data_IF_842848982797
#
_entry.id   IF_842848982797
#
_cell.length_a   1.000
_cell.length_b   1.000
_cell.length_c   1.000
_cell.angle_alpha   90.00
_cell.angle_beta   90.00
_cell.angle_gamma   90.00
#
_symmetry.space_group_name_H-M   'P 1'
#
loop_
_entity.id
_entity.type
_entity.pdbx_description
1 polymer ?
#
# COMPACT_ATOMS: atom_id res chain seq x y z
N UNK A 1 -27.86 19.37 18.00
CA UNK A 1 -26.11 19.97 17.99
C UNK A 1 -25.98 19.37 16.87
N UNK A 2 -24.52 19.76 15.97
CA UNK A 2 -24.02 18.39 15.19
C UNK A 2 -23.49 17.64 15.86
N UNK A 3 -23.51 16.20 14.95
CA UNK A 3 -22.72 15.09 15.70
C UNK A 3 -21.43 15.87 16.22
N UNK A 4 -20.79 15.19 17.13
CA UNK A 4 -19.12 15.59 17.14
C UNK A 4 -18.53 14.75 16.45
N UNK A 5 -18.94 14.03 15.28
CA UNK A 5 -18.26 13.51 14.50
C UNK A 5 -18.40 14.04 13.04
N UNK A 6 -19.69 15.04 12.97
CA UNK A 6 -20.17 15.54 11.65
C UNK A 6 -20.68 14.84 10.39
N UNK A 7 -21.55 14.93 9.86
CA UNK A 7 -22.28 14.18 8.79
C UNK A 7 -21.61 13.70 7.58
N UNK A 8 -21.09 12.83 6.83
CA UNK A 8 -20.92 12.35 5.41
C UNK A 8 -21.17 13.26 4.16
N UNK A 9 -20.87 13.65 3.31
CA UNK A 9 -21.23 14.06 2.18
C UNK A 9 -20.65 13.64 0.88
N UNK A 10 -21.00 13.54 -0.21
CA UNK A 10 -20.68 13.41 -1.12
C UNK A 10 -21.09 14.19 -2.90
N UNK A 11 -19.78 14.87 -2.90
CA UNK A 11 -19.81 15.72 -3.83
C UNK A 11 -19.51 15.21 -5.12
N UNK A 12 -20.45 15.54 -5.78
CA UNK A 12 -20.41 14.95 -7.77
C UNK A 12 -21.13 16.12 -8.42
N UNK A 13 -20.73 16.17 -9.33
CA UNK A 13 -21.31 16.83 -10.54
C UNK A 13 -21.91 18.30 -10.16
N UNK A 14 -21.17 18.58 -8.83
CA UNK A 14 -21.52 20.30 -8.84
C UNK A 14 -22.28 19.95 -7.61
N UNK A 15 -22.96 19.25 -7.30
CA UNK A 15 -23.73 18.82 -6.25
C UNK A 15 -23.34 18.19 -4.96
N UNK A 16 -24.24 18.58 -3.53
CA UNK A 16 -23.88 17.36 -2.48
C UNK A 16 -24.98 17.14 -2.06
N UNK A 17 -24.79 15.57 -2.15
CA UNK A 17 -25.59 14.41 -1.59
C UNK A 17 -25.70 14.23 -0.11
N UNK A 18 -26.14 14.32 0.41
CA UNK A 18 -26.14 13.85 1.90
C UNK A 18 -27.29 13.14 2.41
N UNK A 19 -27.49 12.71 3.58
CA UNK A 19 -28.56 11.86 4.30
C UNK A 19 -28.27 10.21 4.01
N UNK A 20 -27.04 9.92 3.91
CA UNK A 20 -26.58 8.35 4.02
C UNK A 20 -26.94 7.98 4.96
N UNK A 21 -27.37 6.32 4.97
CA UNK A 21 -28.27 5.57 5.96
C UNK A 21 -27.04 4.64 6.34
N UNK A 22 -26.20 4.15 5.12
CA UNK A 22 -24.68 3.52 5.24
C UNK A 22 -23.91 4.30 4.99
N UNK A 23 -22.77 3.85 5.29
CA UNK A 23 -21.41 5.04 4.89
C UNK A 23 -20.01 4.02 5.18
N UNK A 24 -19.55 3.51 4.35
CA UNK A 24 -18.18 2.76 4.41
C UNK A 24 -16.94 3.47 3.65
N UNK A 25 -16.24 4.68 4.16
CA UNK A 25 -14.98 4.74 3.91
C UNK A 25 -13.33 4.41 4.54
N UNK A 26 -12.73 3.34 3.73
CA UNK A 26 -11.62 2.91 3.96
C UNK A 26 -10.42 3.39 3.36
N UNK A 27 -9.53 3.86 4.55
CA UNK A 27 -8.09 4.48 3.48
C UNK A 27 -7.11 3.72 4.74
N UNK A 28 -5.91 3.40 4.04
CA UNK A 28 -4.63 2.54 4.38
C UNK A 28 -3.18 2.60 4.39
N UNK A 29 -2.56 2.58 4.73
CA UNK A 29 -0.80 2.61 4.23
C UNK A 29 -0.67 1.63 3.42
N UNK A 30 -1.06 0.43 3.05
CA UNK A 30 -0.88 -0.56 2.31
C UNK A 30 -2.19 -0.67 1.43
N UNK A 31 -2.99 0.07 1.04
CA UNK A 31 -4.22 0.36 0.74
C UNK A 31 -4.72 0.76 0.09
N UNK A 32 -4.06 1.06 -1.73
CA UNK A 32 -4.45 2.09 -2.78
C UNK A 32 -4.79 1.01 -3.89
N UNK A 33 -5.52 2.01 -4.49
CA UNK A 33 -6.55 3.44 -3.89
C UNK A 33 -7.31 2.85 -2.99
N UNK A 34 -7.61 4.20 -1.63
CA UNK A 34 -9.01 3.99 -0.75
C UNK A 34 -9.95 4.02 -1.58
N UNK A 35 -11.10 3.99 -1.20
CA UNK A 35 -12.67 3.15 -1.54
C UNK A 35 -13.55 3.46 -0.54
N UNK A 36 -15.35 3.59 -1.23
CA UNK A 36 -15.94 4.59 -0.38
C UNK A 36 -17.32 3.65 -0.71
N UNK A 37 -18.50 3.38 0.07
CA UNK A 37 -19.46 2.59 -0.23
C UNK A 37 -20.94 3.89 0.23
N UNK A 38 -21.25 4.04 -0.03
CA UNK A 38 -22.81 4.97 0.55
C UNK A 38 -23.85 4.41 -0.13
N UNK A 39 -24.86 4.15 1.11
CA UNK A 39 -26.23 3.69 0.87
C UNK A 39 -27.26 4.32 1.20
N UNK A 40 -27.83 4.65 1.01
CA UNK A 40 -29.84 5.23 1.55
C UNK A 40 -30.76 4.39 0.81
N UNK A 41 -31.18 4.11 1.83
CA UNK A 41 -32.90 3.91 1.37
C UNK A 41 -34.43 5.18 0.63
N UNK A 42 -34.52 5.12 -0.30
CA UNK A 42 -35.48 6.20 -0.47
C UNK A 42 -36.59 5.67 -0.52
N UNK A 43 -37.55 6.84 0.22
CA UNK A 43 -38.88 6.76 0.18
C UNK A 43 -39.48 7.83 -0.49
N UNK A 44 -39.05 8.38 -1.75
CA UNK A 44 -39.89 9.42 -2.41
C UNK A 44 -40.63 9.18 -4.02
N UNK A 45 -41.72 9.78 -3.75
CA UNK A 45 -42.48 10.36 -5.07
C UNK A 45 -41.91 11.10 -6.07
N UNK A 46 -41.19 10.66 -7.08
CA UNK A 46 -40.94 11.87 -7.95
C UNK A 46 -40.33 12.95 -8.09
N UNK A 47 -39.31 13.25 -8.44
CA UNK A 47 -37.83 14.95 -8.17
C UNK A 47 -36.71 14.17 -8.79
N UNK A 48 -36.36 15.35 -9.97
CA UNK A 48 -34.96 15.19 -10.54
C UNK A 48 -34.00 15.12 -9.54
N UNK A 49 -32.66 14.24 -9.80
CA UNK A 49 -32.52 13.53 -11.01
C UNK A 49 -30.68 13.92 -11.12
N UNK A 50 -29.96 14.18 -9.89
CA UNK A 50 -28.57 13.75 -10.41
C UNK A 50 -28.18 12.38 -9.99
N UNK A 51 -28.01 11.36 -10.81
CA UNK A 51 -27.74 10.20 -10.23
C UNK A 51 -26.21 10.59 -10.01
N UNK A 52 -25.47 9.50 -8.90
CA UNK A 52 -23.86 9.67 -9.26
C UNK A 52 -23.50 8.73 -10.24
N UNK A 53 -23.68 8.62 -11.39
CA UNK A 53 -23.02 8.20 -12.27
C UNK A 53 -21.88 7.52 -12.34
N UNK A 54 -21.34 6.39 -13.23
CA UNK A 54 -20.16 5.38 -12.86
C UNK A 54 -19.72 6.94 -13.81
N UNK A 55 -18.16 6.80 -13.42
CA UNK A 55 -17.43 7.70 -14.06
C UNK A 55 -17.00 9.41 -13.74
N UNK A 56 -18.11 9.48 -12.89
CA UNK A 56 -18.08 11.31 -12.72
C UNK A 56 -17.34 11.62 -11.54
N UNK A 57 -16.48 12.32 -11.43
CA UNK A 57 -15.11 12.58 -10.19
C UNK A 57 -16.10 13.17 -8.78
N UNK A 58 -15.66 12.64 -7.68
CA UNK A 58 -16.16 13.08 -6.53
C UNK A 58 -15.14 13.41 -5.90
N UNK A 59 -15.64 14.07 -4.34
CA UNK A 59 -15.33 14.10 -3.50
C UNK A 59 -15.74 13.42 -2.32
N UNK A 60 -15.54 13.04 -1.47
CA UNK A 60 -16.23 12.37 -0.15
C UNK A 60 -15.58 13.26 1.15
N UNK A 61 -16.51 13.80 1.83
CA UNK A 61 -16.13 14.57 3.15
C UNK A 61 -16.74 14.30 4.40
N UNK A 62 -16.11 14.31 5.33
CA UNK A 62 -16.88 13.95 6.77
C UNK A 62 -16.77 15.07 7.70
N UNK A 63 -17.93 16.24 7.70
CA UNK A 63 -17.84 16.96 8.21
C UNK A 63 -16.80 18.08 6.90
N UNK A 64 -16.27 18.79 7.14
CA UNK A 64 -15.10 20.31 6.03
C UNK A 64 -14.52 18.90 5.68
N UNK A 65 -13.93 18.27 6.38
CA UNK A 65 -13.19 17.38 5.89
C UNK A 65 -12.82 16.26 4.58
N UNK A 66 -12.12 16.78 3.87
CA UNK A 66 -12.08 16.20 3.15
C UNK A 66 -11.43 14.35 3.17
N UNK A 67 -11.62 13.49 3.01
CA UNK A 67 -11.62 12.36 3.10
C UNK A 67 -11.13 11.41 1.78
N UNK A 68 -11.82 11.84 1.01
CA UNK A 68 -11.23 10.73 -0.79
C UNK A 68 -11.77 11.63 -1.57
N UNK A 69 -10.96 11.89 -2.55
CA UNK A 69 -10.86 12.41 -3.88
C UNK A 69 -11.03 11.53 -4.67
N UNK A 70 -11.84 11.11 -5.65
CA UNK A 70 -11.60 10.03 -6.59
C UNK A 70 -12.54 10.30 -8.03
N UNK A 71 -13.05 8.75 -7.93
CA UNK A 71 -14.23 8.43 -9.24
C UNK A 71 -15.58 7.44 -8.53
N UNK A 72 -16.54 7.95 -9.43
CA UNK A 72 -17.92 7.12 -9.22
C UNK A 72 -17.91 6.06 -9.44
N UNK A 73 -17.28 4.81 -9.22
CA UNK A 73 -17.35 3.19 -9.91
C UNK A 73 -18.00 2.70 -10.29
N UNK A 74 -18.95 2.81 -9.17
CA UNK A 74 -20.53 2.32 -9.08
C UNK A 74 -21.92 2.86 -9.04
N UNK A 75 -23.05 3.18 -9.88
CA UNK A 75 -24.56 3.10 -8.95
C UNK A 75 -25.21 2.03 -9.18
N UNK A 76 -25.77 1.95 -8.25
CA UNK A 76 -26.71 0.53 -8.20
C UNK A 76 -27.89 0.78 -7.74
N UNK A 77 -28.91 1.16 -8.07
CA UNK A 77 -30.08 1.30 -7.86
C UNK A 77 -30.75 0.04 -7.60
N UNK A 78 -32.02 -0.56 -6.40
CA UNK A 78 -32.28 -1.33 -5.94
C UNK A 78 -33.68 -1.28 -5.80
N UNK A 79 -34.73 -2.36 -5.82
CA UNK A 79 -35.52 -2.73 -5.00
C UNK A 79 -35.90 -3.36 -4.02
N UNK A 80 -37.01 -3.40 -3.13
CA UNK A 80 -37.29 -4.86 -2.56
C UNK A 80 -38.38 -3.98 -2.24
N UNK A 81 -39.49 -5.04 -1.87
CA UNK A 81 -40.97 -4.81 -1.55
C UNK A 81 -41.52 -4.34 -0.26
N UNK A 82 -40.57 -5.09 0.57
CA UNK A 82 -40.48 -4.55 2.29
C UNK A 82 -40.21 -3.28 2.25
N UNK A 83 -38.64 -2.97 1.91
CA UNK A 83 -37.89 -1.81 2.33
C UNK A 83 -37.79 -0.78 1.20
N UNK A 84 -38.93 -0.99 0.09
CA UNK A 84 -38.88 0.30 -0.88
C UNK A 84 -37.56 0.30 -1.72
N UNK A 85 -37.00 1.32 -2.10
CA UNK A 85 -36.00 1.73 -2.84
C UNK A 85 -34.87 1.69 -2.32
N UNK A 86 -33.78 1.54 -3.01
CA UNK A 86 -31.82 1.42 -2.46
C UNK A 86 -32.04 2.14 -3.41
N UNK A 87 -30.25 2.93 -2.98
CA UNK A 87 -29.38 3.74 -3.80
C UNK A 87 -28.30 3.51 -2.86
N UNK A 88 -27.06 2.74 -3.80
CA UNK A 88 -25.88 2.55 -3.44
C UNK A 88 -25.08 3.07 -4.07
N UNK A 89 -23.88 3.81 -3.70
CA UNK A 89 -23.11 4.64 -4.67
C UNK A 89 -21.97 4.37 -4.02
N UNK A 90 -21.11 3.46 -4.95
CA UNK A 90 -19.44 3.29 -4.47
C UNK A 90 -18.79 3.53 -5.28
N UNK A 91 -16.99 4.10 -5.23
CA UNK A 91 -16.22 4.67 -5.96
C UNK A 91 -15.02 4.50 -4.94
N UNK A 92 -13.34 4.69 -5.54
CA UNK A 92 -12.68 4.73 -5.22
C UNK A 92 -11.32 5.99 -5.71
N UNK A 93 -10.34 6.25 -4.90
CA UNK A 93 -9.61 7.69 -4.83
C UNK A 93 -8.91 7.64 -6.31
N UNK A 94 -8.42 8.65 -6.52
CA UNK A 94 -7.78 8.66 -7.66
C UNK A 94 -6.70 8.08 -8.39
N UNK A 95 -6.16 7.10 -7.40
CA UNK A 95 -5.12 6.07 -7.60
C UNK A 95 -5.71 4.92 -8.51
N UNK A 96 -7.14 4.73 -8.26
CA UNK A 96 -7.21 3.48 -9.22
C UNK A 96 -7.32 3.62 -10.49
N UNK A 97 -6.39 4.68 -11.28
CA UNK A 97 -6.32 4.58 -12.55
C UNK A 97 -4.90 3.93 -12.39
N UNK A 98 -3.90 4.38 -11.65
CA UNK A 98 -2.78 3.61 -11.86
C UNK A 98 -3.16 2.39 -11.52
N UNK A 99 -3.58 1.54 -10.46
CA UNK A 99 -3.70 0.54 -10.45
C UNK A 99 -4.43 -0.13 -11.44
N UNK A 100 -5.73 -0.07 -11.98
CA UNK A 100 -6.25 -0.92 -13.28
C UNK A 100 -5.76 -0.28 -14.17
N UNK A 101 -5.04 0.72 -15.08
CA UNK A 101 -4.64 0.97 -16.10
C UNK A 101 -3.24 0.29 -16.30
N UNK A 102 -3.16 -0.17 -17.55
CA UNK A 102 -1.69 -0.54 -18.19
C UNK A 102 -0.46 0.81 -18.25
N UNK A 103 0.84 0.75 -17.87
CA UNK A 103 1.72 1.69 -18.52
C UNK A 103 1.70 2.10 -19.51
N UNK A 104 1.35 2.99 -20.30
CA UNK A 104 1.17 3.85 -21.75
C UNK A 104 2.43 4.41 -22.25
N UNK A 105 3.30 3.98 -21.90
CA UNK A 105 4.86 4.92 -22.44
C UNK A 105 5.31 4.89 -24.47
N UNK A 106 4.41 4.73 -25.08
CA UNK A 106 4.19 4.48 -26.43
C UNK A 106 5.16 5.35 -27.10
N UNK A 107 4.79 6.93 -26.59
CA UNK A 107 6.06 7.74 -27.12
C UNK A 107 7.46 7.95 -26.52
N UNK A 108 7.43 7.51 -26.01
CA UNK A 108 8.93 7.21 -25.25
C UNK A 108 9.82 6.18 -25.37
N UNK A 109 9.25 5.21 -26.07
CA UNK A 109 10.04 4.00 -26.87
C UNK A 109 9.60 2.61 -25.56
N UNK A 110 8.81 2.49 -24.95
CA UNK A 110 7.99 2.23 -23.94
C UNK A 110 9.37 1.75 -22.50
N UNK A 111 9.74 3.30 -22.28
CA UNK A 111 10.57 3.09 -21.34
C UNK A 111 10.88 3.73 -20.48
N UNK A 112 11.71 3.55 -19.18
CA UNK A 112 11.65 4.30 -17.97
C UNK A 112 12.82 4.94 -18.26
N UNK A 113 13.29 6.71 -17.88
CA UNK A 113 14.50 6.85 -18.06
C UNK A 113 15.24 7.27 -16.92
N UNK A 114 16.84 6.66 -16.94
CA UNK A 114 17.32 7.33 -15.84
C UNK A 114 17.07 8.22 -14.61
N UNK A 115 16.55 8.57 -13.78
CA UNK A 115 15.87 9.94 -13.18
C UNK A 115 15.36 9.58 -12.03
N UNK A 116 15.47 10.26 -11.07
CA UNK A 116 14.92 10.26 -9.18
C UNK A 116 14.08 9.57 -9.40
N UNK A 117 13.44 8.55 -8.44
CA UNK A 117 12.63 7.94 -8.13
C UNK A 117 11.23 8.73 -7.99
N UNK A 118 11.11 10.07 -7.86
CA UNK A 118 9.95 11.07 -8.05
C UNK A 118 9.50 11.11 -9.44
N UNK A 119 10.39 11.66 -9.97
CA UNK A 119 10.17 12.19 -11.45
C UNK A 119 10.01 10.85 -12.34
N UNK A 120 9.93 9.24 -12.18
CA UNK A 120 9.72 8.40 -12.59
C UNK A 120 8.33 7.94 -12.55
N UNK A 121 7.83 8.47 -11.11
CA UNK A 121 6.51 8.50 -10.61
C UNK A 121 5.74 9.00 -11.23
N UNK A 122 6.26 10.74 -11.08
CA UNK A 122 5.32 11.45 -12.06
C UNK A 122 4.82 11.25 -13.35
N UNK A 123 6.20 10.91 -14.36
CA UNK A 123 5.55 10.61 -15.60
C UNK A 123 4.71 9.59 -15.94
N UNK A 124 4.40 8.32 -14.80
CA UNK A 124 3.39 7.47 -14.88
C UNK A 124 2.01 8.27 -13.86
N UNK A 125 2.17 8.78 -13.16
CA UNK A 125 1.26 9.74 -12.67
C UNK A 125 0.70 10.50 -13.62
N UNK A 126 1.33 10.98 -14.19
CA UNK A 126 0.87 12.71 -15.64
C UNK A 126 0.14 11.82 -16.53
N UNK A 127 -0.33 10.62 -16.72
CA UNK A 127 -1.34 10.00 -17.83
C UNK A 127 -2.92 9.89 -17.06
N UNK A 128 -2.84 10.32 -15.71
CA UNK A 128 -3.79 10.55 -15.16
C UNK A 128 -4.60 12.00 -14.55
N UNK A 129 -3.44 12.66 -14.43
CA UNK A 129 -3.71 14.03 -14.25
C UNK A 129 -3.61 13.60 -12.55
N UNK A 130 -2.37 13.15 -12.25
CA UNK A 130 -2.29 12.49 -10.70
C UNK A 130 -0.87 13.34 -10.31
N UNK A 131 -1.26 14.57 -9.36
CA UNK A 131 0.24 15.03 -8.92
C UNK A 131 0.28 13.61 -7.68
N UNK A 132 2.40 13.87 -7.57
CA UNK A 132 3.40 13.35 -6.76
C UNK A 132 3.61 14.32 -5.82
N UNK A 133 3.23 13.90 -4.31
CA UNK A 133 3.79 14.44 -3.13
C UNK A 133 5.10 13.74 -2.96
N UNK A 134 6.22 14.07 -3.16
CA UNK A 134 7.09 13.37 -2.51
C UNK A 134 8.10 14.20 -1.11
N UNK A 135 7.45 13.54 0.57
CA UNK A 135 7.60 14.30 1.76
C UNK A 135 8.87 14.03 1.83
N UNK A 136 9.75 12.98 1.68
CA UNK A 136 10.94 12.71 2.06
C UNK A 136 11.86 12.36 0.90
N UNK A 137 11.68 13.51 -0.06
CA UNK A 137 12.42 13.88 -1.39
C UNK A 137 12.31 12.86 -2.46
N UNK A 138 13.23 13.37 -3.38
CA UNK A 138 12.92 12.90 -5.39
C UNK A 138 13.27 11.13 -4.90
N UNK A 139 14.00 10.90 -3.75
CA UNK A 139 14.49 9.01 -3.39
C UNK A 139 16.09 8.98 -4.32
N UNK A 140 15.93 7.63 -4.66
CA UNK A 140 17.17 7.13 -5.48
C UNK A 140 16.75 7.16 -6.64
N UNK A 141 18.00 6.96 -7.48
CA UNK A 141 18.30 7.45 -8.76
C UNK A 141 17.60 5.59 -9.29
N UNK A 142 16.73 5.50 -9.93
CA UNK A 142 15.82 4.80 -10.76
C UNK A 142 17.04 4.73 -12.45
N UNK A 143 17.87 3.21 -12.13
CA UNK A 143 18.08 3.22 -13.48
C UNK A 143 17.58 3.17 -14.85
N UNK A 144 17.57 3.29 -16.01
CA UNK A 144 16.81 2.76 -17.14
C UNK A 144 16.40 1.70 -17.37
N UNK A 145 14.73 0.93 -17.39
CA UNK A 145 14.11 -0.35 -17.78
C UNK A 145 13.28 -0.04 -18.78
N UNK A 146 13.30 -1.67 -19.64
CA UNK A 146 11.77 -1.30 -20.65
C UNK A 146 10.67 -1.48 -19.55
N UNK A 147 9.64 -1.03 -19.79
CA UNK A 147 8.52 -1.50 -19.29
C UNK A 147 7.88 -2.61 -20.21
N UNK A 148 7.26 -3.88 -18.93
CA UNK A 148 6.44 -4.94 -20.03
C UNK A 148 5.29 -4.48 -20.52
N UNK A 149 4.83 -4.61 -21.60
CA UNK A 149 3.49 -4.16 -22.01
C UNK A 149 2.28 -4.10 -21.37
N UNK A 150 2.22 -5.17 -20.96
CA UNK A 150 0.70 -5.79 -19.35
C UNK A 150 0.69 -4.98 -18.77
N UNK A 151 2.14 -4.63 -18.24
CA UNK A 151 2.25 -4.24 -16.94
C UNK A 151 1.44 -2.90 -16.62
N UNK A 152 0.94 -2.90 -15.33
CA UNK A 152 0.10 -1.91 -14.54
C UNK A 152 0.79 -0.89 -13.86
N UNK A 153 0.63 0.46 -14.11
CA UNK A 153 1.42 1.79 -13.89
C UNK A 153 1.45 1.58 -12.34
N UNK A 154 0.91 1.03 -11.35
CA UNK A 154 1.10 0.90 -10.04
C UNK A 154 2.29 -0.33 -9.84
N UNK A 155 2.30 -1.29 -10.55
CA UNK A 155 3.15 -2.43 -10.13
C UNK A 155 4.74 -1.55 -10.55
N UNK A 156 4.77 -1.01 -11.26
CA UNK A 156 5.76 0.10 -11.50
C UNK A 156 6.33 1.08 -10.21
N UNK A 157 5.08 1.90 -10.26
CA UNK A 157 5.30 2.84 -9.16
C UNK A 157 5.69 2.12 -7.76
N UNK A 158 5.19 1.01 -7.32
CA UNK A 158 5.35 0.35 -6.43
C UNK A 158 6.84 -0.32 -5.85
N UNK A 159 7.47 -0.84 -7.37
CA UNK A 159 8.52 -1.20 -7.63
C UNK A 159 9.73 -0.12 -7.32
N UNK A 160 9.47 0.71 -7.70
CA UNK A 160 10.19 2.18 -7.88
C UNK A 160 10.03 2.83 -6.87
N UNK A 161 8.94 2.88 -5.29
CA UNK A 161 8.70 3.31 -4.87
C UNK A 161 9.59 2.55 -3.66
N UNK A 162 9.79 1.50 -3.83
CA UNK A 162 10.77 0.37 -2.97
C UNK A 162 11.80 0.44 -2.95
N UNK A 163 12.58 0.50 -4.16
CA UNK A 163 13.89 1.08 -4.46
C UNK A 163 14.05 2.16 -3.64
N UNK A 164 13.55 3.24 -3.40
CA UNK A 164 13.78 4.25 -2.72
C UNK A 164 13.47 4.10 -1.34
N UNK A 165 13.19 3.13 -0.27
CA UNK A 165 12.51 2.64 0.79
C UNK A 165 11.37 3.71 1.14
N UNK A 166 10.11 4.25 0.20
CA UNK A 166 9.09 4.67 0.25
C UNK A 166 8.25 4.16 0.50
N UNK A 167 6.90 4.64 1.56
CA UNK A 167 5.55 4.04 1.20
C UNK A 167 5.09 4.91 0.00
N UNK A 168 3.83 4.53 -0.64
CA UNK A 168 3.06 4.99 -1.92
C UNK A 168 2.03 4.62 -1.72
N UNK A 169 0.87 5.95 -1.36
CA UNK A 169 -0.52 5.73 -0.91
C UNK A 169 -0.91 6.68 -0.98
N UNK A 170 -2.14 6.76 -1.55
CA UNK A 170 -3.09 7.70 -1.81
C UNK A 170 -3.81 9.11 -0.67
N UNK A 171 -3.10 10.17 -0.68
CA UNK A 171 -3.55 11.22 0.22
C UNK A 171 -5.23 11.44 0.00
N UNK A 172 -6.12 12.57 0.98
CA UNK A 172 -7.23 12.84 1.15
C UNK A 172 -7.72 13.95 -0.18
N UNK A 173 -6.68 14.49 -1.25
CA UNK A 173 -6.52 15.14 -2.07
C UNK A 173 -6.44 14.39 -3.27
N UNK A 174 -6.58 13.49 -3.33
CA UNK A 174 -5.82 12.67 -4.48
C UNK A 174 -4.66 12.33 -5.42
N UNK A 175 -3.69 12.92 -4.06
CA UNK A 175 -2.31 12.80 -4.73
C UNK A 175 -1.61 11.76 -4.05
N UNK A 176 -0.99 11.12 -4.76
CA UNK A 176 -0.10 9.98 -4.85
C UNK A 176 1.10 10.08 -3.80
N UNK A 177 1.23 10.22 -2.35
CA UNK A 177 2.64 10.36 -1.53
C UNK A 177 3.74 9.38 -1.90
N UNK A 178 4.48 10.09 -1.50
CA UNK A 178 5.58 9.20 -1.13
C UNK A 178 6.32 9.39 -0.20
N UNK A 179 6.58 8.59 0.69
CA UNK A 179 7.47 9.09 2.07
C UNK A 179 7.61 7.70 2.94
N UNK A 180 8.39 8.20 3.65
CA UNK A 180 8.99 7.16 4.86
C UNK A 180 7.77 7.35 5.69
N UNK A 181 7.77 6.47 6.84
CA UNK A 181 6.76 5.77 7.38
C UNK A 181 7.17 7.28 8.34
N UNK A 182 6.49 8.24 9.01
CA UNK A 182 6.30 9.82 9.73
C UNK A 182 6.15 8.95 11.19
N UNK A 183 6.61 9.87 12.08
CA UNK A 183 6.47 10.16 13.21
C UNK A 183 6.03 10.80 14.16
N UNK A 184 4.53 11.10 13.41
CA UNK A 184 2.91 11.88 13.96
C UNK A 184 2.48 10.97 14.54
N UNK A 185 1.87 11.69 15.65
CA UNK A 185 1.16 11.00 16.48
C UNK A 185 -0.64 11.44 17.07
N UNK A 186 -1.41 10.99 17.08
CA UNK A 186 -2.88 11.24 16.88
C UNK A 186 -2.78 11.93 18.47
N UNK A 187 -3.65 12.91 18.38
CA UNK A 187 -4.01 13.28 20.33
C UNK A 187 -4.93 12.38 21.10
N UNK A 188 -5.21 11.28 20.93
CA UNK A 188 -5.94 10.45 21.62
C UNK A 188 -5.38 8.81 21.19
N UNK A 189 -5.42 8.21 21.94
CA UNK A 189 -5.64 6.41 21.41
C UNK A 189 -6.77 5.91 21.42
N UNK A 190 -6.51 4.51 21.88
CA UNK A 190 -7.64 3.67 21.93
C UNK A 190 -7.33 2.66 23.34
N UNK A 191 -8.42 2.83 23.78
CA UNK A 191 -8.19 2.48 25.56
C UNK A 191 -9.71 1.91 25.68
N UNK A 192 -9.37 0.24 26.54
CA UNK A 192 -10.52 -0.51 26.79
C UNK A 192 -11.32 -0.03 27.63
N UNK A 193 -12.91 -0.15 27.97
CA UNK A 193 -13.45 0.50 28.59
C UNK A 193 -13.54 2.51 28.61
N UNK A 194 -13.13 2.94 27.44
CA UNK A 194 -13.40 4.10 27.67
C UNK A 194 -13.89 4.55 25.76
N UNK A 195 -13.59 4.41 24.80
CA UNK A 195 -13.80 4.38 23.09
C UNK A 195 -13.65 3.15 22.20
N UNK A 196 -12.99 2.15 23.30
CA UNK A 196 -13.21 0.87 22.43
C UNK A 196 -14.37 0.37 22.52
N UNK A 197 -15.35 -0.07 21.59
CA UNK A 197 -16.04 -1.29 21.35
C UNK A 197 -15.77 -2.78 21.73
N UNK A 198 -14.94 -2.80 20.87
CA UNK A 198 -14.61 -4.10 20.20
C UNK A 198 -12.81 -4.23 19.74
N UNK A 199 -12.49 -5.68 20.32
CA UNK A 199 -10.93 -6.10 19.92
C UNK A 199 -10.70 -7.03 19.74
N UNK A 200 -9.72 -7.67 18.63
CA UNK A 200 -8.54 -8.67 18.49
C UNK A 200 -7.64 -8.78 18.56
N UNK A 201 -6.84 -9.50 19.01
CA UNK A 201 -5.12 -9.10 18.65
C UNK A 201 -4.48 -10.80 18.37
N UNK A 202 -4.14 -10.60 17.39
CA UNK A 202 -3.18 -11.50 16.55
C UNK A 202 -1.54 -11.83 17.54
N UNK A 203 -1.91 -12.57 17.98
CA UNK A 203 -0.04 -13.07 18.38
C UNK A 203 0.49 -14.31 17.98
N UNK A 204 0.67 -14.29 16.39
CA UNK A 204 0.69 -15.28 15.47
C UNK A 204 2.35 -16.01 15.48
N UNK A 205 2.43 -17.19 15.22
CA UNK A 205 3.65 -17.52 15.51
C UNK A 205 4.00 -18.60 13.96
N UNK A 206 2.91 -18.66 13.39
CA UNK A 206 2.74 -19.84 12.31
C UNK A 206 3.57 -19.48 11.16
N UNK A 207 3.54 -17.88 11.00
CA UNK A 207 4.26 -16.77 9.64
C UNK A 207 5.90 -16.50 10.52
N UNK A 208 6.17 -17.23 11.81
CA UNK A 208 7.11 -16.73 12.09
C UNK A 208 8.66 -17.93 12.18
N UNK A 209 9.34 -17.71 12.13
CA UNK A 209 11.08 -18.04 11.40
C UNK A 209 11.73 -18.24 12.71
N UNK A 210 12.62 -19.63 13.23
CA UNK A 210 13.61 -19.29 13.80
C UNK A 210 15.54 -18.78 13.05
N UNK A 211 14.81 -18.72 11.62
CA UNK A 211 15.68 -18.94 10.90
C UNK A 211 15.59 -18.23 9.56
N UNK A 212 16.04 -17.28 8.77
CA UNK A 212 15.87 -16.28 7.72
C UNK A 212 16.94 -16.35 6.70
N UNK A 213 16.72 -17.02 5.84
CA UNK A 213 17.98 -17.45 5.16
C UNK A 213 17.83 -16.79 3.39
N UNK A 214 18.52 -15.70 2.68
CA UNK A 214 18.95 -15.09 1.33
C UNK A 214 19.68 -16.12 0.79
N UNK A 215 19.45 -17.09 -0.33
CA UNK A 215 20.44 -17.56 -1.09
C UNK A 215 20.43 -16.54 -2.21
N UNK A 216 21.49 -16.07 -2.83
CA UNK A 216 21.96 -15.64 -4.26
C UNK A 216 23.05 -16.50 -4.79
N UNK A 217 22.40 -16.27 -6.22
CA UNK A 217 22.91 -17.53 -7.17
C UNK A 217 24.17 -16.64 -7.64
N UNK A 218 25.22 -16.99 -7.77
CA UNK A 218 26.21 -16.15 -8.28
C UNK A 218 26.37 -15.89 -9.80
N UNK A 219 26.29 -15.30 -10.82
CA UNK A 219 26.29 -14.61 -12.18
C UNK A 219 27.70 -15.25 -12.57
N UNK A 220 28.56 -14.83 -11.83
CA UNK A 220 30.01 -15.08 -12.18
C UNK A 220 31.23 -15.96 -11.27
N UNK A 221 31.20 -17.46 -11.09
CA UNK A 221 31.66 -18.22 -10.15
C UNK A 221 33.05 -17.86 -10.14
N UNK A 222 33.66 -17.59 -10.84
CA UNK A 222 35.33 -17.24 -11.07
C UNK A 222 35.26 -16.11 -10.03
N UNK A 223 34.99 -14.96 -9.96
CA UNK A 223 34.89 -13.43 -9.39
C UNK A 223 34.17 -13.86 -8.18
N UNK A 224 33.39 -14.56 -7.72
CA UNK A 224 33.02 -14.85 -6.03
C UNK A 224 33.76 -15.94 -5.11
N UNK A 225 34.89 -16.56 -6.10
CA UNK A 225 35.37 -18.26 -5.76
C UNK A 225 35.63 -17.75 -4.07
N UNK A 226 36.47 -16.76 -3.74
CA UNK A 226 36.16 -16.79 -1.83
C UNK A 226 35.41 -16.88 -1.01
N UNK A 227 34.09 -16.56 -1.69
CA UNK A 227 32.99 -16.31 -1.09
C UNK A 227 31.77 -17.92 -1.23
N UNK A 228 31.77 -18.32 -2.80
CA UNK A 228 31.70 -19.41 -3.32
C UNK A 228 32.07 -20.52 -2.34
N UNK A 229 33.18 -21.16 -2.35
CA UNK A 229 33.91 -22.23 -2.08
C UNK A 229 33.52 -22.29 -0.57
N UNK A 230 33.46 -21.43 -0.04
CA UNK A 230 32.69 -21.64 1.59
C UNK A 230 31.03 -22.03 1.99
N UNK A 231 30.73 -22.40 0.67
CA UNK A 231 29.07 -22.88 0.40
C UNK A 231 29.26 -24.32 0.14
N UNK A 232 28.91 -25.46 0.26
CA UNK A 232 28.80 -26.86 -0.32
C UNK A 232 28.03 -26.99 -1.69
N UNK A 233 27.06 -25.94 -1.51
CA UNK A 233 26.00 -25.61 -3.00
C UNK A 233 26.54 -24.41 -4.18
N UNK A 234 27.69 -23.83 -3.42
CA UNK A 234 28.49 -22.46 -4.12
C UNK A 234 27.32 -21.54 -4.42
N UNK A 235 26.38 -21.67 -3.49
CA UNK A 235 25.42 -20.23 -3.40
C UNK A 235 25.78 -19.58 -2.62
N UNK A 236 25.74 -18.44 -2.39
CA UNK A 236 25.87 -16.86 -1.22
C UNK A 236 24.72 -16.88 -0.26
N UNK A 237 24.97 -16.91 0.64
CA UNK A 237 23.73 -16.75 1.47
C UNK A 237 23.93 -15.54 2.70
N UNK A 238 22.94 -15.17 2.66
CA UNK A 238 22.87 -14.17 4.02
C UNK A 238 21.66 -14.74 5.08
N UNK A 239 21.81 -14.65 6.57
CA UNK A 239 21.10 -14.87 7.49
C UNK A 239 21.03 -14.07 8.53
N UNK A 240 19.79 -14.24 9.43
CA UNK A 240 19.50 -13.69 10.30
C UNK A 240 18.53 -14.22 11.03
N UNK A 241 18.90 -14.79 12.80
CA UNK A 241 17.75 -15.16 13.69
C UNK A 241 17.26 -14.79 14.09
N UNK A 242 15.67 -15.18 14.77
CA UNK A 242 14.38 -14.80 15.34
C UNK A 242 14.43 -15.72 16.70
N UNK A 243 15.53 -15.31 17.87
CA UNK A 243 15.97 -16.23 18.98
C UNK A 243 14.13 -16.24 19.85
N UNK A 244 13.49 -15.36 19.37
CA UNK A 244 12.05 -15.25 20.29
C UNK A 244 11.51 -17.01 20.21
N UNK A 245 11.43 -17.57 18.52
CA UNK A 245 11.07 -18.53 18.11
C UNK A 245 11.68 -20.11 18.39
N UNK A 246 12.97 -19.52 18.41
CA UNK A 246 13.78 -21.15 18.88
C UNK A 246 15.55 -20.49 18.48
N UNK A 247 16.10 -21.16 18.07
CA UNK A 247 17.15 -21.89 17.62
C UNK A 247 17.76 -21.89 16.02
N UNK A 248 18.64 -21.31 15.03
CA UNK A 248 19.08 -21.37 13.89
C UNK A 248 19.95 -22.94 13.57
N UNK A 249 19.39 -23.49 14.09
CA UNK A 249 19.87 -25.21 14.39
C UNK A 249 19.39 -26.06 14.32
N UNK A 250 19.02 -27.05 13.63
CA UNK A 250 17.77 -28.61 13.66
C UNK A 250 19.03 -28.68 15.41
N UNK A 251 18.09 -29.62 16.48
CA UNK A 251 17.90 -30.45 17.59
C UNK A 251 18.86 -29.49 18.79
N UNK A 252 18.86 -28.14 18.55
CA UNK A 252 19.54 -27.58 19.61
C UNK A 252 18.58 -26.46 20.48
N UNK A 253 17.39 -26.27 20.46
CA UNK A 253 17.02 -25.78 21.02
C UNK A 253 15.11 -26.11 21.31
N UNK A 254 14.40 -24.54 21.45
CA UNK A 254 12.89 -24.77 21.51
C UNK A 254 11.98 -24.65 20.06
N UNK A 255 12.68 -24.79 19.19
CA UNK A 255 12.09 -25.02 18.09
C UNK A 255 12.74 -24.82 16.76
N UNK A 256 13.24 -25.36 15.67
CA UNK A 256 13.87 -24.97 14.69
C UNK A 256 12.89 -24.75 13.06
N UNK A 257 12.86 -23.71 12.90
CA UNK A 257 12.05 -23.01 11.56
C UNK A 257 12.49 -22.08 10.54
N UNK A 258 13.01 -23.14 9.76
CA UNK A 258 13.91 -21.98 8.56
C UNK A 258 13.02 -21.64 7.60
N UNK A 259 13.12 -20.35 7.36
CA UNK A 259 12.73 -19.83 6.00
C UNK A 259 13.81 -19.50 5.04
N UNK A 260 13.59 -20.09 4.08
CA UNK A 260 14.77 -20.19 2.86
C UNK A 260 14.20 -18.99 1.57
N UNK A 261 14.88 -18.21 1.02
CA UNK A 261 14.01 -17.42 0.29
C UNK A 261 15.39 -17.14 -0.95
N UNK A 262 15.42 -16.77 -2.22
CA UNK A 262 15.91 -16.25 -3.01
C UNK A 262 16.11 -14.93 -3.32
N UNK A 263 17.44 -14.13 -3.19
CA UNK A 263 17.11 -12.84 -3.41
C UNK A 263 18.15 -12.35 -4.47
N UNK A 264 17.35 -11.35 -5.47
CA UNK A 264 17.90 -10.81 -6.68
C UNK A 264 19.35 -10.61 -6.35
N UNK A 265 20.21 -10.56 -7.50
CA UNK A 265 22.16 -10.64 -7.85
C UNK A 265 21.88 -9.52 -8.81
N UNK A 266 22.90 -8.61 -8.37
CA UNK A 266 23.85 -7.61 -8.95
C UNK A 266 25.60 -7.86 -8.53
N UNK A 267 25.95 -7.57 -8.98
CA UNK A 267 27.79 -7.35 -8.97
C UNK A 267 28.18 -7.14 -7.01
N UNK A 268 27.22 -6.88 -6.65
CA UNK A 268 26.94 -6.62 -4.76
C UNK A 268 26.31 -7.45 -4.25
N UNK A 269 25.54 -8.14 -4.10
CA UNK A 269 24.45 -9.23 -4.29
C UNK A 269 24.35 -9.52 -2.28
N UNK A 270 25.76 -9.85 -1.75
CA UNK A 270 25.08 -9.95 -0.36
C UNK A 270 24.63 -8.87 0.37
N UNK A 271 24.92 -7.73 0.45
CA UNK A 271 24.50 -6.42 1.11
C UNK A 271 23.01 -6.60 1.24
N UNK A 272 22.15 -6.53 0.09
CA UNK A 272 21.11 -6.66 -0.49
C UNK A 272 20.49 -8.15 0.44
N UNK A 273 20.94 -9.38 -0.11
CA UNK A 273 20.39 -10.06 0.54
C UNK A 273 20.36 -10.41 2.12
N UNK A 274 21.40 -9.99 2.91
CA UNK A 274 21.34 -9.22 3.73
C UNK A 274 19.97 -8.20 4.41
N UNK A 275 20.11 -7.16 4.01
CA UNK A 275 18.41 -6.56 4.47
C UNK A 275 17.49 -6.90 3.67
N UNK A 276 17.18 -8.21 2.83
CA UNK A 276 16.20 -8.88 2.78
C UNK A 276 15.71 -9.31 3.81
N UNK A 277 16.80 -10.44 4.33
CA UNK A 277 15.84 -11.25 5.43
C UNK A 277 16.25 -10.52 6.43
N UNK A 278 16.61 -9.26 6.82
CA UNK A 278 16.36 -8.43 8.29
C UNK A 278 15.09 -7.70 7.96
N UNK A 279 14.79 -7.58 6.63
CA UNK A 279 13.27 -6.93 6.54
C UNK A 279 12.40 -8.21 6.62
N UNK A 280 12.29 -9.04 5.85
CA UNK A 280 11.24 -10.16 6.15
C UNK A 280 11.37 -10.31 7.52
N UNK A 281 12.40 -10.86 8.67
CA UNK A 281 12.22 -11.14 9.61
C UNK A 281 11.45 -9.83 10.47
N UNK A 282 11.84 -8.32 10.11
CA UNK A 282 11.02 -7.26 10.90
C UNK A 282 9.57 -7.17 10.82
N UNK A 283 9.30 -7.47 9.68
CA UNK A 283 7.77 -7.20 8.60
C UNK A 283 6.89 -7.92 9.27
N UNK A 284 7.28 -10.16 9.67
CA UNK A 284 6.27 -11.04 10.01
C UNK A 284 6.58 -10.60 11.72
N UNK A 285 7.85 -10.07 12.12
CA UNK A 285 7.13 -9.85 13.50
C UNK A 285 6.35 -8.80 13.99
N UNK A 286 6.37 -7.41 13.51
CA UNK A 286 5.40 -6.67 12.92
C UNK A 286 3.92 -7.06 12.86
N UNK A 287 3.96 -7.75 11.60
CA UNK A 287 2.72 -8.41 11.43
C UNK A 287 1.83 -9.42 12.11
N UNK A 288 3.10 -10.02 13.57
CA UNK A 288 2.61 -10.95 13.81
C UNK A 288 1.49 -10.85 15.17
N UNK A 289 1.49 -9.20 15.10
CA UNK A 289 1.00 -8.97 16.45
C UNK A 289 0.06 -7.66 16.52
N UNK A 290 -1.02 -8.06 15.21
CA UNK A 290 -2.01 -6.58 14.45
C UNK A 290 -2.82 -7.10 15.61
N UNK A 291 -3.38 -5.85 15.40
CA UNK A 291 -4.59 -5.30 16.57
C UNK A 291 -5.58 -4.82 15.51
N UNK A 292 -6.65 -5.26 15.43
CA UNK A 292 -8.46 -4.97 14.51
C UNK A 292 -9.22 -4.22 16.01
N UNK A 293 -9.68 -3.49 15.93
CA UNK A 293 -10.52 -2.93 16.96
C UNK A 293 -11.71 -2.09 15.92
N UNK A 294 -12.47 -1.67 16.72
CA UNK A 294 -13.83 -1.20 16.67
C UNK A 294 -13.59 -0.05 17.50
N UNK A 295 -13.99 1.47 17.41
CA UNK A 295 -13.97 2.69 18.21
C UNK A 295 -15.37 3.49 18.10
N UNK A 296 -15.28 4.16 18.73
CA UNK A 296 -16.74 4.99 19.25
C UNK A 296 -17.25 6.17 18.35
N UNK A 297 -16.28 6.65 17.47
CA UNK A 297 -16.14 7.66 16.70
C UNK A 297 -15.32 7.62 15.53
N UNK A 298 -15.30 8.80 14.77
CA UNK A 298 -14.48 9.03 13.57
C UNK A 298 -13.12 10.03 13.96
N UNK A 299 -13.28 10.33 14.75
CA UNK A 299 -12.01 11.38 15.59
C UNK A 299 -11.70 10.93 16.74
N UNK A 300 -10.53 11.67 16.95
CA UNK A 300 -9.82 11.39 18.03
C UNK A 300 -10.18 12.66 19.10
N UNK A 301 -9.57 12.83 20.17
CA UNK A 301 -9.85 13.72 21.21
C UNK A 301 -9.47 15.36 20.73
N UNK A 302 -8.80 15.35 20.10
CA UNK A 302 -8.43 16.84 19.11
C UNK A 302 -9.53 16.95 18.11
N UNK A 303 -10.55 16.29 17.74
CA UNK A 303 -11.66 16.73 16.43
C UNK A 303 -10.71 16.05 15.42
N UNK A 304 -9.93 15.49 15.22
CA UNK A 304 -9.23 15.32 13.85
C UNK A 304 -9.80 13.79 13.55
N UNK A 305 -9.90 13.84 12.19
CA UNK A 305 -10.17 12.19 11.82
C UNK A 305 -9.16 10.78 12.13
N UNK A 306 -9.57 9.70 12.58
CA UNK A 306 -8.11 8.98 12.78
C UNK A 306 -8.04 8.86 11.33
N UNK A 307 -6.70 8.68 11.05
CA UNK A 307 -5.44 8.88 9.81
C UNK A 307 -4.42 7.68 9.89
N UNK A 308 -4.70 6.85 8.80
CA UNK A 308 -3.50 6.03 8.68
C UNK A 308 -2.07 6.31 8.59
N UNK A 309 -1.09 6.09 8.89
CA UNK A 309 0.19 6.68 9.07
C UNK A 309 0.98 7.34 10.38
N UNK A 310 -0.37 7.80 11.15
CA UNK A 310 0.22 8.12 12.39
C UNK A 310 0.03 7.06 13.30
N UNK A 311 0.78 7.13 14.64
CA UNK A 311 0.32 6.62 15.65
C UNK A 311 -0.42 7.05 16.67
N UNK A 312 -0.62 5.55 17.16
CA UNK A 312 -1.93 6.30 18.16
C UNK A 312 -1.70 5.45 19.66
N UNK A 313 -1.67 5.32 20.86
CA UNK A 313 -1.28 4.84 21.89
C UNK A 313 -2.86 3.79 22.05
N UNK A 314 -2.41 2.65 22.98
CA UNK A 314 -3.31 1.12 22.39
C UNK A 314 -3.34 0.83 23.94
N UNK A 315 -3.89 0.60 25.01
CA UNK A 315 -4.29 0.44 26.05
C UNK A 315 -5.33 -0.48 26.13
N UNK A 316 -5.15 -2.30 26.12
CA UNK A 316 -6.33 -3.11 25.82
C UNK A 316 -5.49 -4.20 26.81
N UNK A 317 -5.70 -4.02 28.39
CA UNK A 317 -5.43 -5.02 29.58
C UNK A 317 -6.00 -6.48 29.43
N UNK A 318 -6.97 -6.46 28.67
CA UNK A 318 -7.27 -7.63 28.94
C UNK A 318 -6.96 -8.67 27.69
N UNK A 319 -6.18 -7.82 26.34
CA UNK A 319 -5.26 -8.45 25.56
C UNK A 319 -4.22 -8.65 25.48
N UNK A 320 -3.79 -8.12 26.68
CA UNK A 320 -2.45 -8.42 27.26
C UNK A 320 -1.42 -6.99 26.40
N UNK A 321 -2.33 -5.83 25.70
CA UNK A 321 -1.25 -4.90 25.46
C UNK A 321 -1.58 -3.70 26.44
N UNK A 322 -0.35 -3.33 27.38
CA UNK A 322 -0.71 -1.65 28.09
C UNK A 322 0.64 -0.65 27.24
N UNK A 323 -0.32 -0.05 27.08
CA UNK A 323 0.25 1.48 26.76
C UNK A 323 1.68 1.27 25.52
N UNK A 324 0.79 0.37 24.34
CA UNK A 324 1.62 0.31 23.34
C UNK A 324 1.47 1.76 22.33
N UNK A 325 2.78 2.19 21.46
CA UNK A 325 2.62 3.25 20.37
C UNK A 325 2.68 2.49 19.00
N UNK A 326 1.25 2.41 18.78
CA UNK A 326 1.41 1.48 17.32
C UNK A 326 0.87 2.51 15.83
N UNK A 327 1.13 2.15 15.11
CA UNK A 327 0.76 3.01 13.69
C UNK A 327 -0.56 2.49 13.15
N UNK A 328 -1.18 3.22 13.07
CA UNK A 328 -2.70 3.31 12.24
C UNK A 328 -1.95 2.41 10.78
N UNK A 329 -2.35 1.58 10.47
CA UNK A 329 -2.28 1.10 9.35
C UNK A 329 -3.56 0.77 8.14
N UNK A 330 -4.81 0.80 8.76
CA UNK A 330 -5.93 1.41 7.86
C UNK A 330 -7.14 1.65 8.76
N UNK A 331 -7.77 2.76 8.54
CA UNK A 331 -9.13 3.13 8.71
C UNK A 331 -10.12 2.95 8.09
N UNK A 332 -11.64 2.58 8.85
CA UNK A 332 -12.28 2.68 8.23
C UNK A 332 -14.02 3.28 8.76
N UNK A 333 -14.04 4.03 7.73
CA UNK A 333 -15.50 4.96 8.56
C UNK A 333 -16.41 4.58 8.43
N UNK A 334 -17.28 3.82 9.19
CA UNK A 334 -18.78 3.67 9.13
C UNK A 334 -19.83 4.29 9.48
N UNK A 335 -20.68 4.61 9.26
CA UNK A 335 -22.02 4.64 10.24
C UNK A 335 -23.05 4.07 9.98
N UNK A 336 -24.30 3.40 10.54
CA UNK A 336 -25.45 2.64 10.14
C UNK A 336 -25.65 2.84 11.10
N UNK A 337 -26.71 1.07 11.23
CA UNK A 337 -27.81 1.12 12.73
C UNK A 337 -27.23 1.22 13.90
N UNK A 338 -25.68 0.35 13.72
CA UNK A 338 -25.01 0.67 15.06
C UNK A 338 -24.50 2.06 15.37
N UNK A 339 -24.67 3.15 14.84
CA UNK A 339 -24.33 4.83 15.44
C UNK A 339 -23.03 4.68 14.41
N UNK A 340 -22.54 5.49 14.80
CA UNK A 340 -20.76 6.16 13.86
C UNK A 340 -19.89 5.81 14.97
N UNK A 341 -19.26 4.71 13.70
CA UNK A 341 -17.85 3.71 14.38
C UNK A 341 -17.25 3.57 13.25
N UNK A 342 -15.48 3.62 14.08
CA UNK A 342 -14.47 3.28 13.03
C UNK A 342 -14.04 2.12 13.41
N UNK A 343 -13.70 1.33 12.25
CA UNK A 343 -12.74 0.11 12.56
C UNK A 343 -11.62 0.31 12.01
N UNK A 344 -10.56 -0.10 13.07
CA UNK A 344 -9.23 0.55 12.92
C UNK A 344 -7.92 -0.81 13.18
N UNK A 345 -7.03 -1.13 11.93
CA UNK A 345 -5.94 -1.87 12.04
C UNK A 345 -4.80 -1.71 12.33
N UNK A 346 -4.26 -1.84 13.57
CA UNK A 346 -3.11 -1.37 14.36
C UNK A 346 -1.49 -2.03 14.19
N UNK A 347 -0.70 -1.62 13.88
CA UNK A 347 0.67 -2.61 14.20
C UNK A 347 1.86 -1.91 14.37
N UNK A 348 2.81 -2.56 15.18
CA UNK A 348 4.16 -1.85 14.88
C UNK A 348 4.74 -1.05 14.17
N UNK A 349 5.39 -0.59 13.98
CA UNK A 349 6.66 -0.15 12.98
C UNK A 349 6.87 -0.42 11.84
N UNK A 350 7.78 -1.40 12.73
CA UNK A 350 8.57 -2.72 11.49
C UNK A 350 7.92 -3.70 10.41
N UNK A 351 6.16 -3.08 10.35
CA UNK A 351 5.10 -4.07 9.45
C UNK A 351 5.41 -3.01 8.20
N UNK A 352 5.49 -1.94 8.39
CA UNK A 352 5.29 -0.87 7.37
C UNK A 352 6.82 -0.94 6.71
N UNK A 353 7.99 -1.19 6.65
CA UNK A 353 9.25 -0.96 6.13
C UNK A 353 9.06 -1.68 4.61
N UNK A 354 9.28 -0.63 4.17
CA UNK A 354 9.32 -1.02 2.51
C UNK A 354 10.40 -2.52 2.02
N UNK A 355 10.42 -3.26 1.53
CA UNK A 355 10.68 -4.13 1.00
C UNK A 355 12.23 -4.02 0.37
N UNK A 356 13.32 -4.47 0.21
CA UNK A 356 14.46 -3.76 0.15
C UNK A 356 14.69 -4.88 -1.49
N UNK A 357 15.00 -4.11 -2.81
CA UNK A 357 14.33 -4.63 -3.90
C UNK A 357 15.84 -3.93 -4.71
N UNK A 358 16.06 -4.73 -6.01
CA UNK A 358 17.09 -4.52 -6.57
C UNK A 358 16.22 -3.67 -8.34
N UNK A 359 16.76 -2.95 -8.48
CA UNK A 359 16.24 -2.68 -9.99
C UNK A 359 17.73 -2.84 -10.58
N UNK A 360 17.43 -3.84 -11.53
CA UNK A 360 17.97 -4.15 -12.97
C UNK A 360 17.92 -3.37 -13.89
N UNK A 361 19.21 -2.82 -14.48
CA UNK A 361 19.52 -1.60 -15.39
C UNK A 361 19.38 -2.50 -16.81
N UNK A 362 19.00 -2.03 -17.32
CA UNK A 362 19.03 -2.45 -18.53
C UNK A 362 20.35 -2.68 -19.46
N UNK A 363 20.86 -3.65 -20.11
CA UNK A 363 22.20 -3.60 -19.84
C UNK A 363 22.73 -2.88 -21.14
N UNK A 364 23.33 -1.66 -21.13
CA UNK A 364 23.76 -1.07 -21.91
C UNK A 364 24.91 -1.51 -22.83
N UNK A 365 25.11 -2.58 -22.46
CA UNK A 365 26.02 -3.42 -23.40
C UNK A 365 25.79 -3.76 -24.22
N UNK A 366 24.05 -4.08 -24.75
CA UNK A 366 23.07 -4.61 -25.60
C UNK A 366 23.22 -3.11 -26.19
N UNK A 367 22.52 -2.24 -25.66
CA UNK A 367 22.19 -1.10 -26.55
C UNK A 367 23.63 -0.70 -27.28
N UNK A 368 25.01 -0.55 -26.79
CA UNK A 368 26.29 -0.23 -27.59
C UNK A 368 26.47 -1.49 -28.36
N UNK A 369 26.29 -3.03 -28.44
CA UNK A 369 26.18 -3.43 -29.36
C UNK A 369 25.27 -3.64 -30.77
N UNK A 370 23.76 -2.77 -30.37
CA UNK A 370 23.20 -2.70 -31.48
C UNK A 370 23.53 -1.45 -32.17
N UNK A 371 23.96 -0.37 -31.55
CA UNK A 371 25.06 0.76 -32.12
C UNK A 371 26.07 0.46 -33.12
N UNK A 372 26.66 -0.11 -32.13
CA UNK A 372 28.24 -0.20 -32.65
C UNK A 372 28.07 -1.18 -34.51
N UNK A 373 26.85 -1.83 -34.26
CA UNK A 373 26.62 -2.87 -35.54
C UNK A 373 25.97 -2.46 -36.76
N UNK A 374 25.31 -1.18 -36.58
CA UNK A 374 24.77 -0.43 -37.87
C UNK A 374 23.60 -1.07 -38.32
N UNK A 375 23.17 -1.77 -37.83
CA UNK A 375 21.70 -2.53 -38.36
C UNK A 375 20.39 -2.00 -38.20
N UNK A 376 20.61 -0.53 -38.94
CA UNK A 376 19.46 0.02 -39.32
C UNK A 376 19.51 0.38 -40.67
N UNK A 377 18.85 -0.81 -41.52
CA UNK A 377 18.53 -0.84 -43.09
C UNK A 377 18.61 -2.46 -43.69
N UNK A 378 17.64 -2.67 -44.07
CA UNK A 378 17.40 -3.92 -44.51
C UNK A 378 16.29 -4.85 -44.95
N UNK A 379 15.36 -4.21 -45.69
CA UNK A 379 14.75 -5.02 -46.71
C UNK A 379 13.60 -6.12 -46.74
N UNK A 380 12.41 -5.83 -46.14
CA UNK A 380 11.00 -6.86 -46.64
C UNK A 380 11.62 -7.41 -48.30
N UNK A 381 11.93 -8.27 -48.07
CA UNK A 381 11.59 -9.25 -49.61
C UNK A 381 11.11 -10.59 -49.51
N UNK A 382 9.91 -11.13 -50.53
CA UNK A 382 8.99 -11.80 -50.32
C UNK A 382 9.89 -13.37 -50.36
N UNK A 383 8.89 -14.09 -48.80
CA UNK A 383 9.17 -15.80 -48.93
C UNK A 383 8.46 -16.41 -50.18
N UNK A 384 9.31 -17.48 -50.22
CA UNK A 384 8.47 -18.72 -51.62
C UNK A 384 7.82 -19.39 -50.71
#
# INVERSE_FOLDING_TARGET
>A
MPARDGDLKLLVDGQELLGWQEVRVTRGLERTPPDFLLQVNERFPAGKGVIAKPGLSCVVKIGDDTVLTGWVDRYTPGVNKRSGSRRTVSGRGKTQDLVDCSAYLRGLANQVSNAPTRQVIEQLCALFGIEVDARDGDGQVVPQFNVILTERCWDIVDRVARHSEFLAYEGTDGRLILTKLGKDTMASGFREGINVEDADVSFAYDQRYSLYEAVTIPTEILGDTARALNSPDYNLRARVTDDAIGVAEPTKGKRFRPLVLIAETMQNGVDIALKRVQWERARRIGRSQAVTLVCDSWRDAAGRLWEPGFRAPVHLPSLGLLDKEWVIAEVTYRRGSQGTLTDVTLMPEDAFLPEPILLAAFDAQLDAALNERGMIEGGGGPIP
#
